data_IF_320508996109
#
_entry.id   IF_320508996109
#
_cell.length_a   1.000
_cell.length_b   1.000
_cell.length_c   1.000
_cell.angle_alpha   90.00
_cell.angle_beta   90.00
_cell.angle_gamma   90.00
#
_symmetry.space_group_name_H-M   'P 1'
#
loop_
_entity.id
_entity.type
_entity.pdbx_description
1 polymer ?
#
# COMPACT_ATOMS: atom_id res chain seq x y z
N UNK A 1 0.60 14.53 9.45
CA UNK A 1 0.49 12.14 9.31
C UNK A 1 -0.77 11.78 9.32
N UNK A 2 -0.77 11.13 7.29
CA UNK A 2 -1.89 9.79 7.55
C UNK A 2 -2.19 9.10 8.99
N UNK A 3 -3.45 8.58 8.65
CA UNK A 3 -3.94 7.45 9.11
C UNK A 3 -3.66 6.04 9.32
N UNK A 4 -2.93 5.64 7.76
CA UNK A 4 -2.22 4.76 7.78
C UNK A 4 -0.73 4.47 8.33
N UNK A 5 -0.27 5.38 8.23
CA UNK A 5 1.21 5.58 9.48
C UNK A 5 1.33 5.62 10.73
N UNK A 6 0.24 5.75 11.10
CA UNK A 6 0.14 5.49 12.30
C UNK A 6 -0.18 4.06 12.71
N UNK A 7 -0.81 3.48 11.93
CA UNK A 7 -0.92 1.80 12.35
C UNK A 7 0.35 1.09 11.80
N UNK A 8 0.68 1.95 11.04
CA UNK A 8 1.75 0.90 10.03
C UNK A 8 3.62 1.76 10.89
N UNK A 9 3.73 2.24 11.68
CA UNK A 9 4.44 2.99 12.84
C UNK A 9 4.03 1.52 14.59
N UNK A 10 2.93 1.79 14.47
CA UNK A 10 2.79 0.05 15.45
C UNK A 10 2.58 -0.58 15.47
N UNK A 11 2.67 -0.97 14.22
CA UNK A 11 3.29 -2.43 13.53
C UNK A 11 4.78 -3.32 13.60
N UNK A 12 5.38 -2.05 13.08
CA UNK A 12 6.69 -2.40 12.76
C UNK A 12 7.54 -2.40 14.42
N UNK A 13 8.20 -3.56 14.68
CA UNK A 13 9.15 -3.30 15.53
C UNK A 13 10.43 -2.48 15.61
N UNK A 14 10.81 -2.26 16.58
CA UNK A 14 12.43 -1.71 16.76
C UNK A 14 13.35 -2.51 16.39
N UNK A 15 14.24 -2.52 15.63
CA UNK A 15 15.61 -3.14 14.99
C UNK A 15 14.96 -3.96 13.30
N UNK A 16 13.62 -3.67 12.37
CA UNK A 16 13.34 -3.67 11.69
C UNK A 16 13.95 -3.15 10.43
N UNK A 17 14.16 -4.35 9.12
CA UNK A 17 14.85 -3.75 7.94
C UNK A 17 13.18 -3.67 6.81
N UNK A 18 13.07 -2.38 6.57
CA UNK A 18 12.02 -1.96 5.81
C UNK A 18 12.02 -1.31 4.44
N UNK A 19 11.38 -1.97 3.33
CA UNK A 19 11.28 -1.12 2.15
C UNK A 19 9.93 -0.77 1.81
N UNK A 20 10.10 0.52 1.85
CA UNK A 20 9.13 1.17 1.16
C UNK A 20 8.42 1.58 -0.22
N UNK A 21 7.75 0.86 -0.90
CA UNK A 21 7.33 0.57 -2.52
C UNK A 21 6.47 1.89 -2.78
N UNK A 22 7.01 2.83 -3.83
CA UNK A 22 6.26 3.49 -4.16
C UNK A 22 6.28 5.10 -2.90
N UNK A 23 7.51 4.88 -2.38
CA UNK A 23 8.03 5.83 -1.25
C UNK A 23 7.43 7.42 -1.38
N UNK A 24 7.67 7.78 -2.56
CA UNK A 24 6.50 9.38 -2.58
C UNK A 24 8.31 10.23 -2.16
N UNK A 25 7.63 11.11 -1.62
CA UNK A 25 9.02 12.38 -0.92
C UNK A 25 8.98 11.81 0.46
N UNK A 26 9.34 10.42 0.78
CA UNK A 26 9.74 9.72 1.83
C UNK A 26 9.21 9.84 2.96
N UNK A 27 7.94 10.51 3.58
CA UNK A 27 7.40 10.69 4.64
C UNK A 27 7.41 10.02 5.86
N UNK A 28 6.61 8.55 5.22
CA UNK A 28 6.68 7.54 6.10
C UNK A 28 7.73 7.03 5.83
N UNK A 29 9.23 6.68 5.48
CA UNK A 29 10.32 6.77 5.45
C UNK A 29 11.21 7.10 6.92
N UNK A 30 11.11 8.41 6.59
CA UNK A 30 11.08 10.01 8.16
C UNK A 30 10.74 9.61 9.20
N UNK A 31 9.54 8.95 9.28
CA UNK A 31 8.85 8.29 10.29
C UNK A 31 9.64 6.96 10.76
N UNK A 32 9.57 6.50 10.52
CA UNK A 32 10.24 5.04 10.53
C UNK A 32 11.58 5.37 10.84
N UNK A 33 12.41 5.92 10.63
CA UNK A 33 13.98 6.40 11.16
C UNK A 33 14.01 7.00 12.60
N UNK A 34 12.80 7.54 12.94
CA UNK A 34 13.07 7.83 14.49
C UNK A 34 12.98 6.56 14.97
N UNK A 35 12.61 5.68 14.88
CA UNK A 35 12.28 4.09 15.85
C UNK A 35 13.86 3.61 15.68
N UNK A 36 13.79 3.05 16.87
CA UNK A 36 15.51 2.75 17.71
C UNK A 36 15.47 1.81 16.24
N UNK A 37 16.93 1.81 15.94
CA UNK A 37 17.68 1.15 14.80
C UNK A 37 16.71 0.08 13.95
N UNK A 38 15.72 1.27 13.27
CA UNK A 38 14.84 0.66 12.17
C UNK A 38 15.72 1.18 11.03
N UNK A 39 15.96 -0.16 10.15
CA UNK A 39 16.55 0.65 8.60
C UNK A 39 15.92 0.47 7.28
N UNK A 40 15.67 1.87 6.69
CA UNK A 40 14.88 1.64 5.57
C UNK A 40 15.36 2.16 4.40
N UNK A 41 14.49 1.60 3.61
CA UNK A 41 15.13 1.63 2.01
C UNK A 41 13.71 1.80 0.80
N UNK A 42 13.77 2.90 0.77
CA UNK A 42 12.30 3.19 -0.33
C UNK A 42 12.70 3.08 -1.60
N UNK A 43 11.42 3.16 -2.92
CA UNK A 43 11.58 2.25 -4.01
C UNK A 43 10.17 3.54 -4.84
N UNK A 44 10.92 4.64 -5.48
CA UNK A 44 10.20 5.65 -6.08
C UNK A 44 10.30 5.44 -7.68
N UNK A 45 9.57 5.87 -8.64
CA UNK A 45 9.47 6.01 -10.22
C UNK A 45 9.76 7.52 -10.27
N UNK A 46 9.07 8.53 -9.64
CA UNK A 46 9.32 10.01 -9.99
C UNK A 46 10.90 10.27 -9.25
N UNK A 47 11.42 10.68 -10.35
CA UNK A 47 12.81 11.43 -9.83
C UNK A 47 12.72 12.52 -8.99
N UNK A 48 11.59 13.66 -9.49
CA UNK A 48 11.77 14.56 -8.57
C UNK A 48 11.45 14.37 -7.25
N UNK A 49 10.51 13.06 -7.07
CA UNK A 49 10.53 12.76 -5.43
C UNK A 49 11.82 11.81 -4.85
N UNK A 50 12.75 11.53 -5.90
CA UNK A 50 13.73 10.25 -5.29
C UNK A 50 14.88 12.27 -4.92
N UNK A 51 14.91 12.69 -5.31
CA UNK A 51 15.79 13.78 -5.13
C UNK A 51 15.18 14.36 -3.58
N UNK A 52 14.12 15.32 -3.53
CA UNK A 52 13.98 15.35 -2.64
C UNK A 52 13.71 14.30 -0.88
N UNK A 53 14.14 12.90 -1.76
CA UNK A 53 14.25 11.76 -0.24
C UNK A 53 15.83 11.96 0.14
N UNK A 54 16.68 12.10 -1.24
CA UNK A 54 18.05 12.15 -1.19
C UNK A 54 18.63 13.45 -0.30
N UNK A 55 17.85 14.85 -0.34
CA UNK A 55 18.23 15.81 -0.16
C UNK A 55 18.06 16.19 2.17
N UNK A 56 16.76 14.88 2.06
CA UNK A 56 16.54 14.71 3.39
C UNK A 56 17.18 13.88 4.18
N UNK A 57 18.38 13.19 3.67
CA UNK A 57 19.12 11.85 3.84
C UNK A 57 18.79 10.82 3.74
N UNK A 58 17.52 10.59 3.05
CA UNK A 58 16.74 9.40 2.87
C UNK A 58 17.36 8.08 2.13
N UNK A 59 17.50 6.35 2.30
CA UNK A 59 17.95 5.72 1.57
C UNK A 59 16.99 5.34 0.54
N UNK A 60 16.70 5.94 -0.93
CA UNK A 60 15.46 5.60 -1.73
C UNK A 60 16.36 5.51 -3.07
N UNK A 61 15.77 4.19 -4.05
CA UNK A 61 16.29 4.12 -5.17
C UNK A 61 15.13 3.89 -6.40
N UNK A 62 15.52 5.07 -7.53
CA UNK A 62 14.93 5.18 -8.43
C UNK A 62 14.40 4.18 -9.16
N UNK A 63 13.35 3.41 -9.52
CA UNK A 63 12.78 2.80 -10.34
C UNK A 63 11.50 2.38 -10.58
N UNK A 64 11.07 1.47 -11.68
CA UNK A 64 9.94 0.52 -11.69
C UNK A 64 10.26 -0.31 -10.77
N UNK A 65 9.35 -0.37 -9.70
CA UNK A 65 9.32 -1.80 -8.91
C UNK A 65 8.96 -2.65 -9.56
N UNK A 66 8.35 -3.05 -10.83
CA UNK A 66 8.17 -4.46 -11.31
C UNK A 66 9.49 -4.92 -12.00
N UNK A 67 10.62 -4.15 -12.16
CA UNK A 67 11.61 -4.51 -12.82
C UNK A 67 12.52 -4.66 -11.48
N UNK A 68 12.65 -4.16 -10.96
CA UNK A 68 13.47 -3.51 -9.81
C UNK A 68 13.60 -4.32 -8.52
N UNK A 69 12.50 -5.39 -8.03
CA UNK A 69 12.04 -5.78 -7.56
C UNK A 69 12.40 -7.45 -7.57
N UNK A 70 13.01 -7.59 -8.59
CA UNK A 70 13.50 -8.79 -9.27
C UNK A 70 14.67 -8.95 -8.88
N UNK A 71 15.79 -7.93 -8.25
CA UNK A 71 17.22 -7.91 -8.29
C UNK A 71 17.49 -7.49 -6.50
N UNK A 72 16.43 -7.42 -5.90
CA UNK A 72 16.21 -7.32 -4.20
C UNK A 72 16.38 -8.94 -3.78
N UNK A 73 17.61 -9.57 -3.24
CA UNK A 73 17.87 -10.57 -2.42
C UNK A 73 16.89 -11.01 -1.74
N UNK A 74 16.66 -12.25 -1.50
CA UNK A 74 14.98 -13.04 -0.83
C UNK A 74 15.13 -12.81 0.35
N UNK A 75 14.36 -12.46 1.29
CA UNK A 75 14.36 -12.15 2.51
C UNK A 75 14.88 -11.01 3.09
N UNK A 76 15.27 -9.94 2.20
CA UNK A 76 16.12 -9.03 2.70
C UNK A 76 15.49 -7.81 3.74
N UNK A 77 14.06 -7.93 3.68
CA UNK A 77 13.16 -6.90 4.50
C UNK A 77 12.33 -8.03 5.71
N UNK A 78 12.33 -7.05 6.49
CA UNK A 78 11.54 -7.92 7.85
C UNK A 78 9.96 -7.34 7.56
N UNK A 79 9.96 -6.08 6.60
CA UNK A 79 8.71 -5.75 6.02
C UNK A 79 8.86 -4.84 5.02
N UNK A 80 7.84 -5.27 4.06
CA UNK A 80 7.62 -4.67 2.74
C UNK A 80 6.43 -3.48 2.79
N UNK A 81 6.42 -2.88 2.08
CA UNK A 81 5.29 -1.43 2.71
C UNK A 81 4.89 -0.89 1.29
N UNK A 82 3.43 -1.16 1.36
CA UNK A 82 2.60 -0.56 -0.21
C UNK A 82 1.41 0.33 -0.31
N UNK A 83 1.84 1.65 0.32
CA UNK A 83 0.97 3.03 0.66
C UNK A 83 0.06 3.19 -0.36
N UNK A 84 -0.97 3.02 -0.96
CA UNK A 84 -2.02 3.72 -2.06
C UNK A 84 -1.10 2.75 -3.65
N UNK A 85 -0.68 2.06 -3.38
CA UNK A 85 0.32 2.01 -4.51
C UNK A 85 -0.11 0.58 -5.08
N UNK A 86 -0.79 -0.74 -4.56
CA UNK A 86 -1.48 -1.67 -5.37
C UNK A 86 -2.25 -1.24 -6.46
N UNK A 87 -3.07 -0.30 -6.60
CA UNK A 87 -3.92 0.31 -7.56
C UNK A 87 -3.50 1.01 -9.04
N UNK A 88 -2.52 1.12 -8.60
CA UNK A 88 -1.54 1.95 -9.92
C UNK A 88 -0.88 1.14 -10.67
N UNK A 89 -0.27 -0.16 -9.76
CA UNK A 89 0.45 -1.13 -10.86
C UNK A 89 -0.24 -2.26 -11.90
N UNK A 90 0.11 -1.91 -12.96
CA UNK A 90 -0.31 -2.60 -14.08
C UNK A 90 -0.25 -4.65 -13.61
N UNK A 91 0.27 -4.80 -13.12
CA UNK A 91 0.59 -6.83 -12.88
C UNK A 91 0.51 -6.55 -11.33
N UNK A 92 -0.62 -6.50 -10.20
CA UNK A 92 -0.72 -6.47 -8.95
C UNK A 92 -0.35 -7.96 -8.74
N UNK A 93 -0.97 -9.27 -9.08
CA UNK A 93 -0.44 -10.54 -9.13
C UNK A 93 1.11 -10.93 -9.00
N UNK A 94 1.87 -10.50 -9.67
CA UNK A 94 3.02 -10.27 -9.93
C UNK A 94 3.95 -9.88 -9.06
N UNK A 95 3.37 -8.34 -9.28
CA UNK A 95 4.30 -7.54 -7.63
C UNK A 95 4.03 -8.42 -6.17
N UNK A 96 2.76 -8.86 -6.05
CA UNK A 96 3.07 -9.33 -4.85
C UNK A 96 3.70 -10.93 -4.85
N UNK A 97 3.70 -11.26 -6.01
CA UNK A 97 4.68 -12.76 -6.13
C UNK A 97 6.03 -12.37 -5.70
N UNK A 98 6.74 -10.92 -6.50
CA UNK A 98 7.88 -10.46 -5.97
C UNK A 98 7.82 -10.37 -4.37
N UNK A 99 7.22 -9.81 -4.13
CA UNK A 99 7.35 -8.88 -2.43
C UNK A 99 7.25 -10.22 -1.52
N UNK A 100 6.65 -11.13 -2.24
CA UNK A 100 7.00 -13.08 -1.27
C UNK A 100 7.95 -13.04 -1.31
N UNK A 101 8.86 -12.62 -2.13
CA UNK A 101 10.33 -13.15 -2.33
C UNK A 101 11.24 -12.70 -1.13
N UNK A 102 11.11 -11.08 -1.28
CA UNK A 102 11.71 -9.69 -1.00
C UNK A 102 11.71 -9.70 0.26
N UNK A 103 10.39 -9.95 1.03
CA UNK A 103 9.99 -9.59 2.03
C UNK A 103 9.09 -10.50 3.47
N UNK A 104 9.61 -10.72 4.63
CA UNK A 104 8.73 -11.70 5.21
C UNK A 104 7.28 -11.57 5.61
N UNK A 105 7.06 -9.92 6.25
CA UNK A 105 5.85 -9.28 6.25
C UNK A 105 5.12 -8.33 5.22
N UNK A 106 4.33 -8.08 4.69
CA UNK A 106 4.10 -7.05 3.88
C UNK A 106 2.51 -6.25 3.73
N UNK A 107 2.84 -5.16 4.28
CA UNK A 107 1.46 -3.81 4.63
C UNK A 107 1.18 -3.50 3.37
N UNK A 108 -0.29 -3.80 3.08
CA UNK A 108 -1.12 -2.78 2.03
C UNK A 108 -1.52 -1.92 2.56
N UNK A 109 -1.87 -0.92 2.13
CA UNK A 109 -3.17 0.41 1.95
C UNK A 109 -3.34 0.30 0.99
N UNK A 110 -5.20 0.60 0.86
CA UNK A 110 -5.65 0.61 -0.52
C UNK A 110 -7.28 1.60 -0.10
N UNK A 111 -7.42 2.57 -1.07
CA UNK A 111 -9.06 2.77 -1.29
C UNK A 111 -9.95 1.95 -1.36
N UNK A 112 -11.16 1.81 -0.91
CA UNK A 112 -11.91 0.78 -0.90
C UNK A 112 -13.06 0.85 -1.83
N UNK A 113 -12.57 0.42 -3.12
CA UNK A 113 -13.54 0.89 -4.63
C UNK A 113 -15.24 0.81 -4.30
N UNK A 114 -15.62 -0.34 -3.36
CA UNK A 114 -16.99 -0.65 -2.56
C UNK A 114 -17.78 -0.29 -1.32
N UNK A 115 -16.56 0.89 -1.36
CA UNK A 115 -17.08 1.45 -0.27
C UNK A 115 -18.78 2.38 -0.75
N UNK A 116 -19.57 2.60 0.02
CA UNK A 116 -20.90 2.51 0.41
C UNK A 116 -21.29 3.44 -0.27
N UNK A 117 -20.50 4.89 0.02
CA UNK A 117 -20.78 5.96 -0.70
C UNK A 117 -20.04 6.32 -1.80
N UNK A 118 -19.51 5.47 -2.34
CA UNK A 118 -18.64 5.87 -3.68
C UNK A 118 -19.59 4.88 -4.27
N UNK A 119 -20.41 3.54 -4.04
CA UNK A 119 -21.25 2.80 -5.12
C UNK A 119 -22.70 3.23 -4.66
N UNK A 120 -23.24 4.38 -4.03
CA UNK A 120 -24.09 4.89 -3.88
C UNK A 120 -23.68 6.49 -5.15
N UNK A 121 -22.78 7.34 -4.87
CA UNK A 121 -22.63 8.08 -5.53
C UNK A 121 -22.81 7.58 -7.27
N UNK A 122 -21.98 6.96 -7.74
CA UNK A 122 -21.75 6.30 -8.68
C UNK A 122 -23.08 5.36 -9.13
N UNK A 123 -23.88 4.75 -8.65
CA UNK A 123 -25.49 4.18 -8.95
C UNK A 123 -26.37 5.72 -9.37
N UNK A 124 -26.11 6.63 -8.24
CA UNK A 124 -27.15 7.96 -8.95
C UNK A 124 -26.39 8.91 -9.83
N UNK A 125 -24.59 9.14 -10.23
CA UNK A 125 -24.35 10.18 -10.68
C UNK A 125 -24.13 9.55 -12.17
N UNK A 126 -23.99 8.25 -11.88
CA UNK A 126 -23.19 7.46 -13.38
C UNK A 126 -22.11 7.81 -13.56
N UNK A 127 -21.23 8.60 -12.90
CA UNK A 127 -19.55 8.69 -13.10
C UNK A 127 -18.93 7.93 -12.46
N UNK A 128 -17.68 7.93 -12.84
CA UNK A 128 -16.65 6.63 -12.17
C UNK A 128 -15.38 7.45 -11.64
N UNK A 129 -15.74 8.87 -11.84
CA UNK A 129 -15.10 10.05 -10.92
C UNK A 129 -15.27 9.86 -9.73
N UNK A 130 -16.35 9.08 -9.28
CA UNK A 130 -16.28 9.18 -7.59
C UNK A 130 -15.86 7.61 -7.03
N UNK A 131 -15.40 6.56 -8.03
CA UNK A 131 -15.12 5.15 -7.37
C UNK A 131 -13.64 5.47 -7.26
N UNK A 132 -12.63 6.05 -8.35
CA UNK A 132 -11.49 6.66 -8.56
C UNK A 132 -10.83 7.11 -7.35
N UNK A 133 -9.98 6.62 -6.75
CA UNK A 133 -8.96 7.92 -5.78
C UNK A 133 -8.27 9.01 -7.26
N UNK A 134 -8.46 10.40 -7.13
CA UNK A 134 -8.30 11.00 -8.09
C UNK A 134 -7.35 12.24 -7.23
N UNK A 135 -6.03 12.34 -8.36
CA UNK A 135 -5.53 13.94 -7.69
C UNK A 135 -6.52 14.99 -8.27
N UNK A 136 -6.23 16.33 -8.17
CA UNK A 136 -6.62 17.37 -8.39
C UNK A 136 -6.82 17.49 -9.99
N UNK A 137 -7.38 17.64 -11.15
CA UNK A 137 -7.45 17.30 -12.36
C UNK A 137 -7.55 16.76 -12.68
N UNK A 138 -7.63 15.38 -12.35
CA UNK A 138 -7.59 13.71 -12.93
C UNK A 138 -9.04 13.58 -13.56
N UNK A 139 -8.84 12.88 -14.42
CA UNK A 139 -10.30 12.43 -15.10
C UNK A 139 -10.18 11.10 -14.69
N UNK A 140 -11.24 9.87 -15.21
CA UNK A 140 -11.07 8.97 -15.44
C UNK A 140 -10.44 8.59 -16.71
N UNK A 141 -10.02 8.81 -17.62
CA UNK A 141 -9.06 8.32 -18.73
C UNK A 141 -7.60 8.41 -18.47
N UNK A 142 -6.96 9.71 -17.34
CA UNK A 142 -5.79 9.81 -17.27
C UNK A 142 -5.52 9.55 -15.24
N UNK A 143 -6.36 8.76 -15.00
CA UNK A 143 -6.05 8.35 -13.44
C UNK A 143 -4.80 7.72 -13.27
N UNK A 144 -3.82 7.78 -12.44
CA UNK A 144 -3.08 6.87 -12.10
C UNK A 144 -3.44 5.49 -11.53
N UNK A 145 -5.24 5.14 -11.04
CA UNK A 145 -5.44 4.15 -10.26
C UNK A 145 -6.19 3.47 -11.61
N UNK A 146 -5.33 2.08 -12.06
CA UNK A 146 -5.92 1.82 -13.02
C UNK A 146 -6.67 0.55 -12.51
N UNK A 147 -6.81 -0.43 -11.25
CA UNK A 147 -7.19 -1.40 -10.81
C UNK A 147 -8.24 -1.01 -9.46
N UNK A 148 -9.73 -0.59 -9.96
CA UNK A 148 -10.55 -0.70 -8.92
C UNK A 148 -10.24 -1.81 -8.02
N UNK A 149 -10.20 -1.71 -6.50
CA UNK A 149 -10.12 -3.06 -5.82
C UNK A 149 -10.87 -2.57 -4.45
N UNK A 150 -11.57 -3.57 -4.04
CA UNK A 150 -12.26 -4.14 -2.88
C UNK A 150 -11.76 -4.85 -2.07
N UNK A 151 -12.30 -4.88 -0.70
CA UNK A 151 -11.38 -5.74 0.01
C UNK A 151 -11.51 -6.97 0.10
N UNK A 152 -12.62 -7.50 -0.60
CA UNK A 152 -13.14 -9.04 -0.75
C UNK A 152 -11.81 -9.58 -2.18
N UNK A 153 -11.74 -8.81 -3.10
CA UNK A 153 -11.08 -8.97 -4.41
C UNK A 153 -9.19 -9.00 -4.31
N UNK A 154 -8.75 -7.98 -3.08
CA UNK A 154 -7.79 -8.15 -2.51
C UNK A 154 -7.59 -8.95 -1.70
N UNK A 155 -8.52 -9.80 -0.94
CA UNK A 155 -8.28 -10.72 -0.04
C UNK A 155 -8.32 -12.44 -0.84
N UNK A 156 -9.36 -12.55 -2.19
CA UNK A 156 -9.06 -13.67 -3.06
C UNK A 156 -7.46 -13.46 -3.72
N UNK A 157 -7.17 -12.27 -4.18
CA UNK A 157 -5.39 -12.49 -4.97
C UNK A 157 -4.60 -12.96 -3.51
N UNK A 158 -4.46 -11.95 -2.37
CA UNK A 158 -3.73 -12.24 -1.40
C UNK A 158 -3.49 -13.53 -1.22
N UNK A 159 -4.55 -14.56 -1.07
CA UNK A 159 -5.13 -15.74 -0.75
C UNK A 159 -4.20 -16.63 -1.99
N UNK A 160 -4.73 -16.65 -3.65
CA UNK A 160 -3.98 -17.14 -4.72
C UNK A 160 -2.73 -17.23 -4.35
N UNK A 161 -2.53 -15.84 -4.27
CA UNK A 161 -0.31 -15.74 -3.91
C UNK A 161 0.02 -16.32 -2.89
N UNK A 162 -0.99 -16.68 -2.02
CA UNK A 162 -0.73 -17.80 -1.07
C UNK A 162 0.52 -16.89 0.13
N UNK A 163 -0.21 -15.66 0.27
CA UNK A 163 -0.24 -15.17 1.77
C UNK A 163 -1.42 -15.73 2.94
N UNK A 164 -1.24 -15.21 3.98
CA UNK A 164 -1.46 -15.86 5.53
C UNK A 164 -2.26 -13.63 5.85
N UNK A 165 -3.32 -13.83 5.94
CA UNK A 165 -3.67 -12.49 6.65
C UNK A 165 -3.69 -12.55 8.24
N UNK A 166 -2.95 -11.39 8.15
CA UNK A 166 -2.63 -11.54 9.69
C UNK A 166 -3.51 -10.73 10.87
N UNK A 167 -3.54 -9.27 9.91
CA UNK A 167 -4.58 -8.43 10.61
C UNK A 167 -5.66 -7.52 9.61
N UNK A 168 -6.65 -6.98 9.60
CA UNK A 168 -7.16 -6.28 8.52
C UNK A 168 -7.24 -5.22 9.46
N UNK A 169 -7.03 -3.76 9.48
CA UNK A 169 -7.59 -2.26 9.87
C UNK A 169 -8.14 -1.61 8.64
N UNK A 170 -9.31 -0.76 9.45
CA UNK A 170 -10.05 0.53 9.00
C UNK A 170 -9.29 1.51 9.24
N UNK A 171 -8.48 2.20 8.49
CA UNK A 171 -7.63 3.35 8.38
C UNK A 171 -8.29 4.30 9.08
N UNK A 172 -9.60 4.42 8.53
CA UNK A 172 -9.85 5.88 9.20
C UNK A 172 -10.55 5.46 10.33
N UNK A 173 -11.09 4.60 11.35
CA UNK A 173 -11.54 4.48 12.56
C UNK A 173 -10.10 4.33 13.04
N UNK A 174 -8.84 3.43 12.92
CA UNK A 174 -7.86 3.01 13.22
C UNK A 174 -8.34 1.54 14.14
N UNK A 175 -9.31 0.68 13.56
CA UNK A 175 -9.66 -0.52 14.56
C UNK A 175 -9.69 -1.41 13.52
N UNK A 176 -9.06 -2.68 14.26
CA UNK A 176 -9.16 -4.05 13.77
C UNK A 176 -10.53 -4.83 13.16
N UNK A 177 -10.68 -5.53 12.26
CA UNK A 177 -11.71 -6.10 12.32
C UNK A 177 -10.96 -7.59 11.32
N UNK A 178 -11.95 -8.33 11.14
CA UNK A 178 -12.34 -9.60 10.66
C UNK A 178 -13.06 -9.87 9.64
N UNK A 179 -12.63 -9.86 8.19
CA UNK A 179 -13.06 -9.96 7.12
C UNK A 179 -13.03 -11.90 6.77
N UNK A 180 -14.35 -12.34 6.55
CA UNK A 180 -15.91 -11.34 5.94
C UNK A 180 -16.73 -11.60 7.12
N UNK A 181 -16.17 -12.07 8.74
CA UNK A 181 -17.38 -11.66 9.60
C UNK A 181 -17.66 -10.37 9.56
N UNK A 182 -17.33 -9.04 8.89
CA UNK A 182 -17.55 -7.90 9.47
C UNK A 182 -17.99 -7.28 7.56
N UNK A 183 -19.31 -6.14 7.78
CA UNK A 183 -20.04 -5.76 6.87
C UNK A 183 -18.62 -4.68 6.27
N UNK A 184 -17.22 -4.20 6.90
CA UNK A 184 -16.15 -3.32 6.55
C UNK A 184 -16.53 -3.97 5.06
N UNK A 185 -16.15 -4.96 4.18
CA UNK A 185 -16.37 -4.42 2.79
C UNK A 185 -17.28 -3.44 2.10
N UNK A 186 -18.26 -3.13 2.85
CA UNK A 186 -19.02 -1.41 2.19
C UNK A 186 -18.76 -0.60 3.13
N UNK A 187 -18.47 -0.88 4.46
CA UNK A 187 -18.50 0.51 5.29
C UNK A 187 -16.66 1.20 5.54
N UNK A 188 -15.85 0.44 5.21
CA UNK A 188 -14.65 0.67 5.00
C UNK A 188 -14.18 1.46 4.15
N UNK A 189 -13.78 2.80 3.95
CA UNK A 189 -13.13 3.46 2.89
C UNK A 189 -11.43 3.10 2.68
N UNK A 190 -10.99 3.10 3.55
CA UNK A 190 -9.53 2.82 3.16
C UNK A 190 -9.23 1.98 4.47
N UNK A 191 -8.65 0.84 3.78
CA UNK A 191 -8.08 -0.38 4.88
C UNK A 191 -6.83 -0.73 4.35
N UNK A 192 -6.12 -1.22 5.51
CA UNK A 192 -4.73 -1.97 5.77
C UNK A 192 -4.47 -3.45 6.23
N UNK A 193 -3.81 -4.06 4.90
CA UNK A 193 -3.55 -4.99 5.58
C UNK A 193 -2.42 -5.62 5.93
N UNK A 194 -1.90 -6.50 7.08
CA UNK A 194 -0.78 -6.95 7.36
C UNK A 194 -0.84 -8.25 7.36
N UNK A 195 0.28 -9.30 6.00
CA UNK A 195 0.44 -10.15 5.59
C UNK A 195 1.47 -10.77 6.12
N UNK A 196 1.48 -11.91 5.87
CA UNK A 196 3.03 -13.10 6.00
C UNK A 196 3.12 -13.62 5.07
N UNK A 197 3.97 -14.47 4.85
CA UNK A 197 4.53 -15.20 3.84
C UNK A 197 4.38 -16.13 3.63
#
# INVERSE_FOLDING_TARGET
>A
MRNDYKIILDIIPNGSKVLDIGCSSGELLSLLNKKDNVHTQGVEINQEEVVKCLEDGLDVVQGDINQILEDFPHNQFDYCILTQTIQTVNAPDKLLTLLKKVGKNIIISFDNSNYCKKVFNFSVRGSFDNLLEKSEGDQWFNTQNIHPCSIKDFTVLAKKVGFTINETYDVRKNKKFIFPKSPSNIFCNEVLFNLST
#
